data_IF_271726199493
#
_entry.id   IF_271726199493
#
_cell.length_a   1.000
_cell.length_b   1.000
_cell.length_c   1.000
_cell.angle_alpha   90.00
_cell.angle_beta   90.00
_cell.angle_gamma   90.00
#
_symmetry.space_group_name_H-M   'P 1'
#
loop_
_entity.id
_entity.type
_entity.pdbx_description
1 polymer ?
#
# COMPACT_ATOMS: atom_id res chain seq x y z
N UNK A 1 -11.18 -9.74 -14.45
CA UNK A 1 -10.79 -9.43 -13.17
C UNK A 1 -9.66 -9.41 -12.89
N UNK A 2 -8.42 -8.85 -12.46
CA UNK A 2 -7.09 -8.55 -12.30
C UNK A 2 -6.93 -8.12 -11.04
N UNK A 3 -6.28 -8.66 -9.88
CA UNK A 3 -5.70 -8.65 -9.15
C UNK A 3 -4.40 -8.01 -8.78
N UNK A 4 -3.54 -6.65 -8.60
CA UNK A 4 -2.21 -6.49 -8.72
C UNK A 4 -1.81 -6.62 -6.87
N UNK A 5 -0.77 -7.30 -6.36
CA UNK A 5 0.01 -7.34 -5.04
C UNK A 5 0.86 -6.77 -5.57
N UNK A 6 1.47 -5.52 -4.48
CA UNK A 6 2.39 -5.12 -4.30
C UNK A 6 3.12 -4.84 -3.32
N UNK A 7 4.69 -4.94 -2.67
CA UNK A 7 5.24 -4.64 -1.68
C UNK A 7 6.30 -3.74 -2.08
N UNK A 8 6.49 -2.58 -1.25
CA UNK A 8 6.99 -1.56 -0.87
C UNK A 8 8.44 -2.16 0.15
N UNK A 9 9.71 -1.87 -0.33
CA UNK A 9 10.66 -1.18 0.64
C UNK A 9 10.53 0.14 0.96
N UNK A 10 10.13 0.48 2.53
CA UNK A 10 9.78 2.02 2.84
C UNK A 10 11.32 2.24 3.41
N UNK A 11 11.35 4.17 3.15
CA UNK A 11 12.80 4.04 3.50
C UNK A 11 12.24 4.23 5.97
N UNK A 12 13.68 3.80 6.40
CA UNK A 12 13.24 4.09 7.71
C UNK A 12 12.49 5.31 8.46
N UNK A 13 11.18 5.01 9.45
CA UNK A 13 10.46 5.85 9.84
C UNK A 13 9.10 6.52 8.93
N UNK A 14 9.40 6.23 7.86
CA UNK A 14 8.43 6.12 6.96
C UNK A 14 7.07 5.69 6.72
N UNK A 15 6.74 4.61 7.47
CA UNK A 15 5.73 3.55 7.87
C UNK A 15 4.56 4.53 7.59
N UNK A 16 4.60 5.13 8.51
CA UNK A 16 3.20 6.09 9.28
C UNK A 16 2.52 7.08 7.98
N UNK A 17 4.00 7.57 7.57
CA UNK A 17 3.50 8.42 6.60
C UNK A 17 2.49 7.65 5.32
N UNK A 18 3.84 6.59 4.68
CA UNK A 18 2.82 6.00 3.66
C UNK A 18 1.36 5.17 4.21
N UNK A 19 1.03 4.71 5.13
CA UNK A 19 -0.12 4.40 5.64
C UNK A 19 -1.23 5.63 5.69
N UNK A 20 -1.01 6.63 6.25
CA UNK A 20 -1.64 7.44 6.01
C UNK A 20 -1.85 8.10 4.76
N UNK A 21 -1.12 8.32 3.74
CA UNK A 21 -1.31 8.68 2.49
C UNK A 21 -2.18 7.58 1.47
N UNK A 22 -2.03 6.66 2.16
CA UNK A 22 -2.85 5.33 1.16
C UNK A 22 -4.36 5.30 1.86
N UNK A 23 -4.65 5.78 3.17
CA UNK A 23 -5.99 5.73 3.79
C UNK A 23 -6.85 6.67 3.76
N UNK A 24 -5.91 8.23 3.52
CA UNK A 24 -6.27 9.36 3.55
C UNK A 24 -6.53 10.05 2.19
N UNK A 25 -5.78 9.89 1.34
CA UNK A 25 -5.97 10.10 -0.33
C UNK A 25 -5.15 9.56 -1.30
N UNK A 26 -4.86 8.67 -1.67
CA UNK A 26 -4.34 7.37 -2.58
C UNK A 26 -5.73 6.49 -2.53
N UNK A 27 -6.37 6.21 -1.63
CA UNK A 27 -7.02 5.09 -2.70
C UNK A 27 -8.21 6.05 -3.02
N UNK A 28 -8.77 6.99 -2.65
CA UNK A 28 -9.92 8.08 -3.28
C UNK A 28 -9.50 8.76 -4.77
N UNK A 29 -8.05 8.76 -4.66
CA UNK A 29 -7.58 9.21 -6.54
C UNK A 29 -7.77 8.03 -6.83
N UNK A 30 -7.42 6.96 -6.43
CA UNK A 30 -7.31 5.67 -7.50
C UNK A 30 -8.38 5.31 -7.42
N UNK A 31 -9.55 5.08 -7.32
CA UNK A 31 -10.92 5.07 -7.03
C UNK A 31 -11.45 5.90 -8.51
N UNK A 32 -11.07 6.91 -8.24
CA UNK A 32 -11.73 8.21 -8.75
C UNK A 32 -10.76 7.48 -10.95
N UNK A 33 -10.22 7.04 -10.89
CA UNK A 33 -9.07 6.40 -11.69
C UNK A 33 -10.11 5.19 -12.19
N UNK A 34 -10.68 4.70 -11.48
CA UNK A 34 -11.36 3.30 -12.02
C UNK A 34 -10.78 2.13 -11.26
N UNK A 35 -9.47 2.82 -10.95
CA UNK A 35 -8.93 1.38 -9.37
C UNK A 35 -9.21 1.22 -8.32
N UNK A 36 -10.00 0.23 -7.88
CA UNK A 36 -9.81 -0.48 -6.47
C UNK A 36 -8.78 -0.59 -5.46
N UNK A 37 -8.76 -0.02 -4.68
CA UNK A 37 -7.51 -0.40 -3.44
C UNK A 37 -8.50 -1.69 -2.63
N UNK A 38 -8.06 -2.50 -2.80
CA UNK A 38 -8.81 -3.80 -2.15
C UNK A 38 -8.34 -3.72 -0.87
N UNK A 39 -6.68 -3.33 -0.38
CA UNK A 39 -5.98 -3.35 1.02
C UNK A 39 -4.85 -2.56 0.82
N UNK A 40 -4.51 -1.87 1.95
CA UNK A 40 -3.19 -1.75 2.08
C UNK A 40 -2.37 -1.15 3.31
N UNK A 41 -1.34 -1.52 4.01
CA UNK A 41 -0.92 -1.00 5.04
C UNK A 41 0.37 -1.37 5.13
N UNK A 42 1.02 -1.29 6.78
CA UNK A 42 2.54 -1.64 6.78
C UNK A 42 2.44 -3.25 6.98
N UNK A 43 3.69 -3.84 6.59
CA UNK A 43 3.85 -5.43 6.60
C UNK A 43 3.85 -6.07 8.17
N UNK A 44 3.18 -7.00 8.43
CA UNK A 44 3.15 -7.09 9.54
C UNK A 44 4.32 -7.88 10.24
N UNK A 45 5.40 -8.46 9.40
CA UNK A 45 6.34 -9.33 9.05
C UNK A 45 7.51 -9.02 8.04
N UNK A 46 8.33 -8.01 8.45
CA UNK A 46 8.94 -8.12 7.58
C UNK A 46 10.37 -8.66 6.89
N UNK A 47 10.51 -8.66 6.13
CA UNK A 47 11.44 -9.93 4.72
C UNK A 47 12.87 -10.14 5.76
N UNK A 48 13.53 -8.48 6.39
CA UNK A 48 15.00 -8.96 6.81
C UNK A 48 14.35 -7.62 8.16
N UNK A 49 15.49 -7.79 8.99
CA UNK A 49 15.31 -6.82 10.11
C UNK A 49 15.52 -5.56 9.82
N UNK A 50 15.10 -4.84 10.43
CA UNK A 50 15.25 -3.60 10.44
C UNK A 50 15.07 -3.01 8.67
N UNK A 51 14.29 -3.33 8.19
CA UNK A 51 13.77 -2.82 6.73
C UNK A 51 12.16 -2.94 7.18
N UNK A 52 11.42 -1.61 7.00
CA UNK A 52 9.87 -1.03 6.93
C UNK A 52 9.80 -1.75 5.70
N UNK A 53 8.69 -2.46 5.64
CA UNK A 53 7.87 -2.64 4.43
C UNK A 53 6.17 -2.23 4.63
N UNK A 54 6.01 -2.23 3.03
CA UNK A 54 4.12 -1.62 2.86
C UNK A 54 3.45 -2.68 1.75
N UNK A 55 2.24 -2.77 2.01
CA UNK A 55 2.07 -3.46 0.87
C UNK A 55 0.63 -2.58 0.52
N UNK A 56 0.36 -2.63 -0.73
CA UNK A 56 -0.66 -2.56 -1.84
C UNK A 56 -1.80 -3.75 -2.71
N UNK A 57 -2.96 -3.79 -2.22
CA UNK A 57 -3.76 -4.82 -3.06
C UNK A 57 -4.78 -3.65 -3.99
N UNK A 58 -4.64 -3.99 -5.14
CA UNK A 58 -5.87 -3.58 -6.25
C UNK A 58 -6.02 -4.12 -7.38
N UNK A 59 -7.44 -4.20 -7.36
CA UNK A 59 -8.62 -4.90 -8.62
C UNK A 59 -9.05 -3.99 -9.71
N UNK A 60 -8.75 -4.45 -10.49
CA UNK A 60 -8.96 -3.64 -12.22
C UNK A 60 -9.73 -4.95 -13.10
N UNK A 61 -10.93 -4.26 -13.53
CA UNK A 61 -12.00 -4.49 -14.01
C UNK A 61 -12.15 -4.00 -15.63
#
# INVERSE_FOLDING_TARGET
MILELRTYRLRPGTTGVFVRLMSGESAALLANHGIRVVASGASLVPEAEGIEEAYLIRAFA
#
